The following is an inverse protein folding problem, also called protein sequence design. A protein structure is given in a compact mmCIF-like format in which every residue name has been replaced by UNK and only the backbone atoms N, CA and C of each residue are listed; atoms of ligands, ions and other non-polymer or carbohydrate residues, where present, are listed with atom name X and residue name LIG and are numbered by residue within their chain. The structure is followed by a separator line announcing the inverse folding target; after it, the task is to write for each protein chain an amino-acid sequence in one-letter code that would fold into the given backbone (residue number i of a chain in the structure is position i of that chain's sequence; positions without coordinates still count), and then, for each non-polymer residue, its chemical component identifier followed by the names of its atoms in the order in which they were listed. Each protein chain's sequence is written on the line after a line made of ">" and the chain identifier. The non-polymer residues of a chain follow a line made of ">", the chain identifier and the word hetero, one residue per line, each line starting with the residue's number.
data_IF_216868617842
#
_entry.id   IF_216868617842
#
_cell.length_a   1.000
_cell.length_b   1.000
_cell.length_c   1.000
_cell.angle_alpha   90.00
_cell.angle_beta   90.00
_cell.angle_gamma   90.00
#
_symmetry.space_group_name_H-M   'P 1'
#
loop_
_entity.id
_entity.type
_entity.pdbx_description
1 polymer ?
#
# COMPACT_ATOMS: atom_id res chain seq x y z
N UNK A 1 -18.69 0.29 -10.39
CA UNK A 1 -18.93 2.04 -9.60
C UNK A 1 -17.07 1.92 -9.27
N UNK A 2 -16.15 3.20 -9.70
CA UNK A 2 -15.16 3.16 -9.41
C UNK A 2 -14.83 4.09 -8.09
N UNK A 3 -13.82 3.89 -7.30
CA UNK A 3 -13.73 5.04 -6.41
C UNK A 3 -12.27 5.26 -6.00
N UNK A 4 -11.62 6.30 -5.02
CA UNK A 4 -10.25 6.22 -5.19
C UNK A 4 -10.07 6.22 -3.31
N UNK A 5 -8.97 5.95 -3.46
CA UNK A 5 -7.67 5.81 -2.10
C UNK A 5 -6.53 5.81 -2.22
N UNK A 6 -5.47 5.97 -1.00
CA UNK A 6 -4.43 6.80 -1.23
C UNK A 6 -3.66 5.73 -0.72
N UNK A 7 -2.46 5.20 -1.52
CA UNK A 7 -1.33 4.55 -1.31
C UNK A 7 -0.24 5.97 -0.52
N UNK A 8 0.05 5.28 1.02
CA UNK A 8 1.42 6.46 1.31
C UNK A 8 2.61 5.39 1.81
N UNK A 9 3.33 5.64 1.27
CA UNK A 9 4.95 5.29 1.54
C UNK A 9 5.93 6.60 2.27
N UNK A 10 6.26 6.33 3.39
CA UNK A 10 6.79 7.42 3.95
C UNK A 10 6.52 8.83 4.38
N UNK A 11 6.76 9.84 3.62
CA UNK A 11 6.31 10.99 3.31
C UNK A 11 6.40 11.03 1.98
N UNK A 12 5.79 9.91 1.27
CA UNK A 12 5.06 10.30 -0.10
C UNK A 12 3.89 9.96 -0.09
N UNK A 13 2.38 10.31 -0.81
CA UNK A 13 1.52 9.95 -0.66
C UNK A 13 0.93 9.87 -2.30
N UNK A 14 0.32 8.64 -3.21
CA UNK A 14 0.21 8.46 -4.45
C UNK A 14 -1.61 8.16 -4.35
N UNK A 15 -2.78 8.87 -5.14
CA UNK A 15 -3.73 9.07 -5.29
C UNK A 15 -3.77 7.56 -6.33
N UNK A 16 -4.77 6.51 -5.98
CA UNK A 16 -4.78 5.66 -6.82
C UNK A 16 -6.71 5.09 -6.92
N UNK A 17 -6.62 4.89 -8.25
CA UNK A 17 -8.49 5.05 -8.63
C UNK A 17 -8.43 3.59 -8.92
N UNK A 18 -9.39 2.71 -8.37
CA UNK A 18 -9.85 1.30 -8.91
C UNK A 18 -11.40 1.06 -8.83
N UNK A 19 -12.06 0.05 -9.33
CA UNK A 19 -13.10 0.05 -10.00
C UNK A 19 -13.34 -1.36 -8.82
N UNK A 20 -14.63 -1.31 -8.13
CA UNK A 20 -15.45 -2.34 -7.38
C UNK A 20 -14.70 -4.08 -7.19
N UNK A 21 -14.53 -4.44 -9.05
CA UNK A 21 -13.76 -5.74 -9.08
C UNK A 21 -12.52 -5.93 -9.00
N UNK A 22 -11.37 -4.90 -8.42
CA UNK A 22 -10.01 -4.95 -7.92
C UNK A 22 -9.76 -6.04 -7.50
N UNK A 23 -8.50 -6.49 -7.02
CA UNK A 23 -8.37 -7.38 -6.08
C UNK A 23 -6.97 -7.03 -5.00
N UNK A 24 -6.75 -7.77 -4.34
CA UNK A 24 -5.52 -7.30 -3.30
C UNK A 24 -3.83 -7.72 -4.00
N UNK A 25 -4.44 -8.73 -5.24
CA UNK A 25 -3.21 -8.82 -6.11
C UNK A 25 -2.68 -7.45 -6.73
N UNK A 26 -3.74 -6.58 -7.02
CA UNK A 26 -3.81 -5.38 -7.98
C UNK A 26 -2.96 -4.28 -7.23
N UNK A 27 -3.89 -4.54 -5.79
CA UNK A 27 -3.35 -3.48 -4.64
C UNK A 27 -2.15 -3.23 -4.46
N UNK A 28 -1.26 -4.70 -4.13
CA UNK A 28 0.45 -5.04 -4.38
C UNK A 28 0.86 -4.44 -5.30
N UNK A 29 0.63 -4.58 -6.31
CA UNK A 29 0.94 -4.62 -7.45
C UNK A 29 1.49 -3.32 -7.57
N UNK A 30 0.47 -2.13 -7.25
CA UNK A 30 0.20 -0.71 -6.96
C UNK A 30 0.79 0.04 -6.43
N UNK A 31 1.03 -0.90 -5.00
CA UNK A 31 2.14 -0.64 -3.75
C UNK A 31 3.70 -0.89 -4.24
N UNK A 32 3.80 -1.44 -4.42
CA UNK A 32 5.08 -1.82 -4.97
C UNK A 32 5.51 -1.21 -5.86
N UNK A 33 5.09 -0.89 -7.27
CA UNK A 33 5.37 -0.15 -8.45
C UNK A 33 5.38 1.38 -7.34
N UNK A 34 4.91 2.27 -6.79
CA UNK A 34 5.19 3.13 -6.13
C UNK A 34 6.39 3.21 -5.09
N UNK A 35 6.42 2.26 -4.45
CA UNK A 35 7.97 1.66 -3.71
C UNK A 35 9.13 1.83 -4.35
N UNK A 36 8.82 0.92 -5.75
CA UNK A 36 10.15 0.77 -6.73
C UNK A 36 10.76 2.08 -7.15
N UNK A 37 9.74 2.64 -7.61
CA UNK A 37 9.73 4.14 -8.44
C UNK A 37 10.46 5.34 -7.10
N UNK A 38 10.09 5.16 -6.31
CA UNK A 38 10.62 5.93 -4.97
C UNK A 38 11.74 5.67 -4.29
N UNK A 39 12.04 4.56 -4.26
CA UNK A 39 13.87 3.49 -3.57
C UNK A 39 14.31 3.66 -4.87
N UNK A 40 14.46 3.56 -5.92
CA UNK A 40 14.93 3.01 -7.10
C UNK A 40 15.22 1.58 -7.52
N UNK A 41 14.30 0.90 -6.64
CA UNK A 41 14.61 -0.86 -6.78
C UNK A 41 14.78 -1.31 -8.30
N UNK A 42 15.14 -2.28 -8.40
CA UNK A 42 15.45 -2.98 -9.46
C UNK A 42 14.32 -3.72 -9.97
N UNK A 43 14.02 -4.05 -10.66
CA UNK A 43 13.46 -5.53 -11.41
C UNK A 43 13.67 -6.91 -11.02
N UNK A 44 14.76 -7.11 -10.60
CA UNK A 44 15.32 -8.42 -10.09
C UNK A 44 14.52 -8.67 -8.39
N UNK A 45 15.15 -7.23 -8.27
CA UNK A 45 14.67 -7.09 -6.79
C UNK A 45 12.94 -6.72 -6.12
N UNK A 46 12.15 -6.52 -6.91
CA UNK A 46 11.04 -6.59 -7.12
C UNK A 46 10.05 -7.64 -6.60
N UNK A 47 10.75 -8.94 -6.91
CA UNK A 47 9.95 -9.86 -6.30
C UNK A 47 10.62 -10.14 -4.86
N UNK A 48 11.44 -9.84 -4.12
CA UNK A 48 11.56 -9.65 -2.76
C UNK A 48 11.06 -8.73 -2.15
N UNK A 49 10.50 -7.55 -2.10
CA UNK A 49 9.44 -6.31 -2.29
C UNK A 49 8.33 -6.96 -1.76
N UNK A 50 7.52 -8.24 -3.22
CA UNK A 50 6.53 -8.61 -2.67
C UNK A 50 6.14 -9.58 -1.54
N UNK A 51 7.58 -10.17 -1.48
CA UNK A 51 7.09 -11.05 0.41
C UNK A 51 7.15 -10.26 1.44
N UNK A 52 7.35 -8.69 1.48
CA UNK A 52 7.67 -8.13 2.83
C UNK A 52 6.87 -6.79 2.78
N UNK A 53 6.61 -6.64 1.87
CA UNK A 53 5.35 -5.37 1.35
C UNK A 53 4.07 -5.72 2.55
N UNK A 54 3.76 -4.71 3.74
CA UNK A 54 3.02 -4.98 4.89
C UNK A 54 1.95 -3.78 4.08
N UNK A 55 0.70 -3.95 4.22
CA UNK A 55 -0.29 -3.00 3.75
C UNK A 55 -1.33 -3.06 5.03
N UNK A 56 -1.11 -1.67 5.60
CA UNK A 56 -2.23 -0.88 6.47
C UNK A 56 -3.19 -0.01 6.21
N UNK A 57 -4.58 0.21 6.56
CA UNK A 57 -5.57 0.86 6.61
C UNK A 57 -5.71 1.69 7.75
N UNK A 58 -5.58 3.41 7.97
CA UNK A 58 -6.52 3.49 9.55
C UNK A 58 -7.73 4.46 9.36
N UNK A 59 -8.57 3.83 9.98
CA UNK A 59 -9.90 4.27 10.05
C UNK A 59 -10.36 5.95 10.41
N UNK A 60 -9.23 5.79 11.88
CA UNK A 60 -10.01 6.77 13.13
C UNK A 60 -8.75 7.43 12.94
N UNK A 61 -7.88 8.15 12.32
CA UNK A 61 -6.58 9.06 11.85
C UNK A 61 -5.71 8.59 13.60
N UNK A 62 -5.81 7.61 14.35
CA UNK A 62 -5.41 7.00 15.39
C UNK A 62 -4.16 6.28 15.34
N UNK A 63 -2.66 6.89 16.37
CA UNK A 63 -2.02 5.64 16.35
C UNK A 63 -1.95 4.37 16.38
N UNK A 64 -3.16 3.97 17.38
CA UNK A 64 -3.76 2.70 17.60
C UNK A 64 -4.98 2.15 16.06
N UNK A 65 -5.08 2.97 15.35
CA UNK A 65 -5.77 2.65 14.42
C UNK A 65 -5.51 1.72 13.07
N UNK A 66 -3.93 1.45 13.14
CA UNK A 66 -3.62 0.70 12.01
C UNK A 66 -3.84 -0.63 12.42
N UNK A 67 -4.85 -1.26 11.09
CA UNK A 67 -5.19 -2.33 10.79
C UNK A 67 -4.57 -3.07 9.51
N UNK A 68 -4.30 -4.34 9.63
CA UNK A 68 -3.86 -5.13 8.31
C UNK A 68 -4.68 -4.91 7.36
N UNK A 69 -5.05 -4.92 5.70
CA UNK A 69 -5.54 -5.22 5.00
C UNK A 69 -5.70 -6.80 4.49
N UNK A 70 -6.42 -7.01 5.27
CA UNK A 70 -6.78 -8.89 4.34
C UNK A 70 -7.43 -9.21 2.77
N UNK A 71 -8.78 -7.98 2.96
CA UNK A 71 -9.46 -8.22 2.08
C UNK A 71 -9.46 -6.79 0.95
N UNK A 72 -9.75 -7.03 0.13
CA UNK A 72 -10.15 -5.33 -0.76
C UNK A 72 -11.75 -4.84 -0.38
N UNK A 73 -12.36 -5.51 0.49
CA UNK A 73 -13.93 -5.14 1.49
C UNK A 73 -13.08 -3.91 2.66
N UNK A 74 -12.24 -4.40 2.80
CA UNK A 74 -11.66 -3.39 4.13
C UNK A 74 -11.14 -1.91 3.59
N UNK A 75 -10.87 -1.71 2.33
CA UNK A 75 -10.81 -0.43 1.56
C UNK A 75 -12.32 0.61 1.41
N UNK A 76 -12.14 1.71 2.04
CA UNK A 76 -13.21 2.61 1.56
C UNK A 76 -13.19 3.58 0.67
N UNK A 77 -13.84 4.55 -0.06
CA UNK A 77 -13.60 5.63 -0.73
C UNK A 77 -12.49 6.53 0.19
N UNK A 78 -11.23 7.38 -0.41
CA UNK A 78 -10.52 8.27 0.04
C UNK A 78 -9.96 7.44 1.67
N UNK A 79 -9.73 6.12 1.55
CA UNK A 79 -8.76 5.59 2.96
C UNK A 79 -7.05 6.07 2.39
N UNK A 80 -6.43 5.84 3.80
CA UNK A 80 -4.91 6.07 3.36
C UNK A 80 -4.42 4.55 3.69
N UNK A 81 -4.32 4.47 2.28
CA UNK A 81 -3.30 2.48 3.15
C UNK A 81 -1.90 2.94 3.05
N UNK A 82 -1.40 2.54 4.37
CA UNK A 82 -0.07 2.98 4.57
C UNK A 82 0.67 1.47 4.04
N UNK A 83 2.01 1.71 3.31
CA UNK A 83 2.85 0.95 2.79
C UNK A 83 3.77 0.89 3.36
N UNK A 84 4.45 -0.39 4.51
CA UNK A 84 5.39 -0.53 5.19
C UNK A 84 5.99 -1.76 4.77
N UNK A 85 7.45 -1.34 4.58
CA UNK A 85 8.84 -2.43 4.19
C UNK A 85 9.43 -3.18 5.73
N UNK A 86 8.78 -3.81 6.14
CA UNK A 86 9.94 -3.95 7.18
C UNK A 86 11.07 -4.91 6.21
N UNK A 87 12.31 -4.44 7.41
CA UNK A 87 13.47 -3.95 6.29
C UNK A 87 14.56 -4.01 7.78
N UNK A 88 15.61 -4.50 7.85
CA UNK A 88 16.58 -4.36 8.79
C UNK A 88 16.68 -3.15 9.17
N UNK A 89 16.44 -2.57 10.39
CA UNK A 89 16.50 -0.58 11.18
C UNK A 89 18.37 -0.41 10.54
N UNK A 90 18.40 -0.01 9.78
CA UNK A 90 19.82 0.97 9.47
C UNK A 90 18.75 2.36 9.16
N UNK A 91 18.70 2.71 10.23
CA UNK A 91 18.75 4.12 10.69
C UNK A 91 20.13 4.51 10.98
#
# INVERSE_FOLDING_TARGET
>A
MAFNFFLQFGAYQACAYAERSFTLTDLSEAAIDLVSKLVKIQPEEQTALHERLLLFYNNDQTVEGFKPIYTVDDILPGYVIQILLPGKSQC
#
